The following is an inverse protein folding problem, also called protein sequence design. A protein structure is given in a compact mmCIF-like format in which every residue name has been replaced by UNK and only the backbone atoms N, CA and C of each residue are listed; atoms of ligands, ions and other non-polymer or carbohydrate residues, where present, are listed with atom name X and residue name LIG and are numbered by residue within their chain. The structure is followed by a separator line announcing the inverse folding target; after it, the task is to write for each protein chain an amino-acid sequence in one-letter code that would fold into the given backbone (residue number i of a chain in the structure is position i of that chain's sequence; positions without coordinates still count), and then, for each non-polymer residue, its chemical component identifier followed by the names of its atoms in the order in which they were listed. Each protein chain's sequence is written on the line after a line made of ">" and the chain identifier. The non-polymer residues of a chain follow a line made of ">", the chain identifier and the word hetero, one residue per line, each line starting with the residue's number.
data_IF_934791842588
#
_entry.id   IF_934791842588
#
_cell.length_a   1.000
_cell.length_b   1.000
_cell.length_c   1.000
_cell.angle_alpha   90.00
_cell.angle_beta   90.00
_cell.angle_gamma   90.00
#
_symmetry.space_group_name_H-M   'P 1'
#
loop_
_entity.id
_entity.type
_entity.pdbx_description
1 polymer ?
#
# COMPACT_ATOMS: atom_id res chain seq x y z
N UNK A 1 65.78 18.13 52.17
CA UNK A 1 64.84 18.53 51.76
C UNK A 1 64.13 18.45 50.48
N UNK A 2 62.49 18.48 50.46
CA UNK A 2 62.20 18.21 49.08
C UNK A 2 62.40 18.98 48.11
N UNK A 3 63.00 19.79 47.08
CA UNK A 3 62.73 20.76 46.28
C UNK A 3 60.97 20.64 45.79
N UNK A 4 60.51 21.86 45.80
CA UNK A 4 58.96 21.99 45.32
C UNK A 4 59.53 22.38 43.63
N UNK A 5 59.25 21.81 42.76
CA UNK A 5 59.72 22.21 41.63
C UNK A 5 58.02 22.87 40.79
N UNK A 6 58.83 23.94 40.26
CA UNK A 6 58.33 24.77 39.57
C UNK A 6 57.35 24.18 39.18
N UNK A 7 55.63 25.07 38.80
CA UNK A 7 54.81 25.04 37.80
C UNK A 7 55.39 24.89 36.55
N UNK A 8 56.19 26.00 36.13
CA UNK A 8 56.68 25.50 35.05
C UNK A 8 57.08 24.19 35.03
N UNK A 9 57.65 23.41 35.59
CA UNK A 9 58.45 22.50 35.07
C UNK A 9 57.53 20.75 35.33
N UNK A 10 56.42 21.33 36.00
CA UNK A 10 55.23 20.25 35.73
C UNK A 10 54.34 20.78 34.89
N UNK A 11 53.83 21.69 34.43
CA UNK A 11 53.68 22.21 33.21
C UNK A 11 53.83 21.38 31.67
N UNK A 12 55.33 21.98 31.72
CA UNK A 12 55.94 21.40 30.90
C UNK A 12 56.41 19.93 30.72
N UNK A 13 56.35 19.02 31.78
CA UNK A 13 56.16 17.46 31.92
C UNK A 13 54.89 17.11 31.23
N UNK A 14 53.61 17.75 31.61
CA UNK A 14 52.40 17.82 31.06
C UNK A 14 52.51 17.81 29.35
N UNK A 15 53.02 18.68 29.00
CA UNK A 15 52.95 18.86 27.54
C UNK A 15 53.70 17.76 26.86
N UNK A 16 55.06 17.16 27.75
CA UNK A 16 55.63 16.29 27.03
C UNK A 16 55.13 14.86 27.15
N UNK A 17 53.70 14.32 28.12
CA UNK A 17 53.56 13.60 28.21
C UNK A 17 52.30 13.87 27.37
N UNK A 18 51.61 14.58 26.97
CA UNK A 18 50.45 14.91 25.81
C UNK A 18 50.10 14.10 24.57
N UNK A 19 49.27 13.82 24.58
CA UNK A 19 48.59 12.90 23.31
C UNK A 19 48.41 13.63 22.55
N UNK A 20 48.09 14.96 22.33
CA UNK A 20 47.86 16.06 21.59
C UNK A 20 48.47 16.51 20.70
N UNK A 21 48.54 15.79 19.55
CA UNK A 21 49.70 16.27 18.54
C UNK A 21 49.72 18.10 18.23
N UNK A 22 50.85 18.29 17.66
CA UNK A 22 51.68 19.06 17.43
C UNK A 22 51.56 20.52 19.20
N UNK A 23 50.61 20.01 19.96
CA UNK A 23 50.89 20.89 21.51
C UNK A 23 52.70 21.05 21.94
N UNK A 24 53.47 19.73 21.95
CA UNK A 24 54.71 19.74 21.95
C UNK A 24 55.42 20.81 21.62
N UNK A 25 54.87 20.45 19.99
CA UNK A 25 55.94 21.72 19.13
C UNK A 25 55.37 23.04 19.46
N UNK A 26 54.17 23.42 20.12
CA UNK A 26 53.95 25.21 20.36
C UNK A 26 54.95 25.33 21.42
N UNK A 27 55.19 24.41 22.25
CA UNK A 27 54.82 25.23 23.74
C UNK A 27 57.02 25.08 23.77
N UNK A 28 57.01 23.71 23.69
CA UNK A 28 58.65 23.47 23.69
C UNK A 28 59.62 23.51 22.82
N UNK A 29 59.42 24.03 21.24
CA UNK A 29 60.48 24.47 20.20
C UNK A 29 60.97 26.10 21.15
N UNK A 30 61.88 26.40 20.99
CA UNK A 30 62.66 27.55 20.68
C UNK A 30 62.28 28.66 19.82
N UNK A 31 62.40 28.09 18.35
CA UNK A 31 62.11 29.39 17.43
C UNK A 31 60.43 29.52 17.40
N UNK A 32 60.33 30.88 16.99
CA UNK A 32 59.02 31.44 17.31
C UNK A 32 58.60 31.59 15.76
N UNK A 33 59.27 31.12 14.97
CA UNK A 33 58.36 30.93 13.44
C UNK A 33 58.26 29.54 13.44
N UNK A 34 58.46 28.78 13.85
CA UNK A 34 57.93 26.92 13.89
C UNK A 34 56.82 26.96 15.23
N UNK A 35 56.69 28.04 16.15
CA UNK A 35 55.37 27.97 16.64
C UNK A 35 54.21 28.38 16.12
N UNK A 36 54.58 29.69 15.26
CA UNK A 36 53.34 30.33 15.08
C UNK A 36 52.74 29.12 13.46
N UNK A 37 53.85 28.64 12.75
CA UNK A 37 53.56 27.50 11.70
C UNK A 37 52.52 26.18 12.40
N UNK A 38 53.01 26.28 13.66
CA UNK A 38 52.41 24.60 14.38
C UNK A 38 51.15 25.21 15.73
N UNK A 39 50.84 26.47 15.82
CA UNK A 39 50.03 26.97 16.28
C UNK A 39 48.74 26.95 15.10
N UNK A 40 49.42 27.82 14.01
CA UNK A 40 48.40 27.87 12.60
C UNK A 40 47.81 26.50 12.70
N UNK A 41 48.53 25.40 11.72
CA UNK A 41 48.49 24.03 11.59
C UNK A 41 47.20 23.34 12.59
N UNK A 42 47.79 23.27 14.00
CA UNK A 42 46.47 22.74 14.57
C UNK A 42 45.16 23.20 15.03
N UNK A 43 45.52 24.94 14.82
CA UNK A 43 44.18 25.75 14.32
C UNK A 43 43.45 24.95 13.27
N UNK A 44 44.27 24.71 12.39
CA UNK A 44 43.44 24.52 10.58
C UNK A 44 42.79 22.98 11.24
N UNK A 45 43.57 21.69 11.55
CA UNK A 45 42.91 20.82 12.41
C UNK A 45 41.94 20.79 13.41
N UNK A 46 41.97 21.46 14.32
CA UNK A 46 41.10 21.63 14.84
C UNK A 46 39.66 22.17 14.59
N UNK A 47 39.70 23.05 13.69
CA UNK A 47 38.81 23.77 12.35
C UNK A 47 38.09 22.46 11.88
N UNK A 48 38.75 22.04 10.99
CA UNK A 48 38.18 21.27 10.27
C UNK A 48 37.83 19.75 10.79
N UNK A 49 38.30 19.24 12.01
CA UNK A 49 37.38 18.33 12.93
C UNK A 49 36.30 19.00 13.10
N UNK A 50 36.02 19.62 14.27
CA UNK A 50 35.01 20.82 14.62
C UNK A 50 33.99 20.57 13.19
N UNK A 51 34.35 21.16 11.93
CA UNK A 51 33.51 21.36 10.93
C UNK A 51 33.14 19.69 10.55
N UNK A 52 33.93 18.71 10.24
CA UNK A 52 33.48 17.02 9.77
C UNK A 52 32.42 16.88 10.92
N UNK A 53 32.86 17.41 12.18
CA UNK A 53 31.89 16.50 13.67
C UNK A 53 30.56 16.92 12.95
N UNK A 54 30.44 18.34 13.14
CA UNK A 54 29.48 19.03 12.82
C UNK A 54 28.13 18.48 11.87
N UNK A 55 28.96 18.25 10.39
CA UNK A 55 28.49 17.52 9.66
C UNK A 55 28.05 16.08 9.66
N UNK A 56 28.90 15.17 10.26
CA UNK A 56 28.45 13.83 10.55
C UNK A 56 27.57 13.92 11.55
N UNK A 57 27.59 14.59 12.59
CA UNK A 57 25.95 14.76 13.06
C UNK A 57 24.76 14.98 12.60
N UNK A 58 24.95 16.44 12.05
CA UNK A 58 23.55 17.02 11.22
C UNK A 58 23.06 15.59 10.01
N UNK A 59 24.04 14.47 9.32
CA UNK A 59 23.72 13.60 8.40
C UNK A 59 23.12 12.82 9.25
N UNK A 60 23.72 12.07 10.20
CA UNK A 60 23.53 11.33 11.55
C UNK A 60 22.08 11.58 11.60
N UNK A 61 21.73 12.99 12.29
CA UNK A 61 20.46 13.32 12.85
C UNK A 61 19.04 13.62 11.52
N UNK A 62 19.83 13.67 10.19
CA UNK A 62 18.78 13.37 8.65
C UNK A 62 18.24 12.32 8.21
N UNK A 63 18.56 10.80 9.16
CA UNK A 63 18.21 10.03 8.98
C UNK A 63 17.71 9.28 7.73
N UNK A 64 18.72 9.54 6.85
CA UNK A 64 18.14 8.57 5.18
C UNK A 64 18.49 7.45 5.40
N UNK A 65 17.26 6.90 4.34
CA UNK A 65 17.20 5.07 4.30
C UNK A 65 17.51 4.77 2.66
N UNK A 66 17.78 4.01 2.62
CA UNK A 66 17.99 3.21 1.66
C UNK A 66 17.16 1.68 1.53
N UNK A 67 16.32 0.65 0.04
CA UNK A 67 15.61 0.68 0.07
C UNK A 67 15.80 -0.95 -1.11
N UNK A 68 15.23 -2.27 -0.62
CA UNK A 68 16.11 -3.56 -1.48
C UNK A 68 14.29 -4.23 -1.79
N UNK A 69 14.69 -5.16 -2.97
CA UNK A 69 13.54 -6.02 -3.08
C UNK A 69 13.37 -7.05 -3.87
N UNK A 70 12.79 -7.78 -3.34
CA UNK A 70 12.46 -9.56 -3.45
C UNK A 70 10.91 -10.36 -3.60
N UNK A 71 10.44 -10.96 -4.72
CA UNK A 71 9.59 -11.90 -5.13
C UNK A 71 8.45 -12.42 -4.18
N UNK A 72 7.19 -12.86 -4.44
CA UNK A 72 6.41 -13.41 -5.55
C UNK A 72 4.93 -13.39 -5.08
N UNK A 73 3.27 -13.33 -5.63
CA UNK A 73 2.15 -13.85 -5.51
C UNK A 73 1.08 -13.72 -6.40
N UNK A 74 0.02 -13.84 -6.70
CA UNK A 74 -0.46 -13.69 -8.17
C UNK A 74 -2.38 -14.02 -7.97
N UNK A 75 -3.13 -13.51 -8.25
CA UNK A 75 -5.34 -13.93 -7.89
C UNK A 75 -5.70 -13.50 -9.20
N UNK A 76 -7.45 -14.12 -9.26
CA UNK A 76 -7.86 -14.06 -10.95
C UNK A 76 -9.29 -13.72 -10.53
N UNK A 77 -9.83 -13.44 -11.28
CA UNK A 77 -11.68 -12.88 -11.78
C UNK A 77 -12.01 -12.03 -13.52
N UNK A 78 -13.10 -12.06 -14.44
CA UNK A 78 -13.75 -13.15 -14.66
C UNK A 78 -14.86 -12.20 -15.53
N UNK A 79 -15.41 -12.99 -17.12
CA UNK A 79 -16.24 -12.38 -17.67
C UNK A 79 -17.37 -13.59 -18.07
N UNK A 80 -18.63 -13.14 -19.19
CA UNK A 80 -19.25 -14.08 -18.96
C UNK A 80 -19.80 -15.16 -19.71
N UNK A 81 -20.03 -16.12 -19.21
CA UNK A 81 -21.47 -17.35 -19.62
C UNK A 81 -22.44 -18.05 -19.47
N UNK A 82 -23.03 -17.44 -17.90
CA UNK A 82 -23.96 -18.07 -16.92
C UNK A 82 -25.61 -17.74 -17.59
N UNK A 83 -26.58 -18.82 -17.90
CA UNK A 83 -27.04 -18.92 -18.52
C UNK A 83 -28.58 -18.46 -17.54
N UNK A 84 -28.37 -18.33 -16.34
CA UNK A 84 -29.08 -17.42 -15.45
C UNK A 84 -28.61 -15.80 -15.44
N UNK A 85 -27.13 -15.87 -15.75
CA UNK A 85 -26.64 -14.25 -15.55
C UNK A 85 -27.57 -13.90 -16.71
N UNK A 86 -27.31 -14.53 -18.02
CA UNK A 86 -28.29 -13.68 -19.50
C UNK A 86 -29.31 -13.01 -19.10
N UNK A 87 -30.55 -13.60 -18.50
CA UNK A 87 -32.14 -13.54 -18.01
C UNK A 87 -31.54 -12.68 -16.87
N UNK A 88 -30.81 -12.69 -16.27
CA UNK A 88 -30.74 -11.12 -14.94
C UNK A 88 -30.00 -9.75 -15.41
N UNK A 89 -29.46 -9.84 -16.83
CA UNK A 89 -28.86 -8.29 -17.49
C UNK A 89 -29.75 -8.24 -18.26
N UNK A 90 -30.66 -9.24 -19.35
CA UNK A 90 -31.65 -8.51 -20.07
C UNK A 90 -33.11 -8.08 -19.20
N UNK A 91 -33.02 -8.61 -17.72
CA UNK A 91 -33.98 -7.58 -16.50
C UNK A 91 -33.19 -6.43 -16.32
N UNK A 92 -31.91 -6.38 -16.43
CA UNK A 92 -31.56 -4.93 -15.77
C UNK A 92 -31.27 -3.84 -17.05
N UNK A 93 -30.74 -4.35 -18.70
CA UNK A 93 -31.34 -3.33 -19.40
C UNK A 93 -32.06 -2.91 -20.06
N UNK A 94 -33.83 -3.71 -19.33
CA UNK A 94 -34.50 -3.02 -19.53
C UNK A 94 -35.26 -2.09 -18.38
N UNK A 95 -34.98 -2.17 -17.59
CA UNK A 95 -34.91 -1.37 -16.55
C UNK A 95 -33.94 0.10 -16.26
N UNK A 96 -32.68 -0.12 -16.84
CA UNK A 96 -31.71 0.75 -17.52
C UNK A 96 -32.80 1.53 -19.01
N UNK A 97 -32.96 1.22 -19.59
CA UNK A 97 -33.83 1.64 -20.89
C UNK A 97 -34.43 2.81 -20.53
N UNK A 98 -36.10 2.20 -19.74
CA UNK A 98 -37.36 2.73 -18.98
C UNK A 98 -36.94 4.22 -18.62
N UNK A 99 -35.17 4.12 -17.56
CA UNK A 99 -35.31 5.04 -17.11
C UNK A 99 -33.79 6.04 -18.22
N UNK A 100 -33.57 5.59 -19.20
CA UNK A 100 -33.07 6.60 -19.89
C UNK A 100 -33.98 7.20 -20.60
N UNK A 101 -34.97 7.18 -21.11
CA UNK A 101 -36.34 8.15 -21.21
C UNK A 101 -36.73 8.78 -20.78
N UNK A 102 -36.40 9.07 -19.11
CA UNK A 102 -36.34 9.85 -18.01
C UNK A 102 -35.60 11.08 -17.69
N UNK A 103 -34.48 11.32 -18.87
CA UNK A 103 -33.53 12.38 -19.04
C UNK A 103 -32.49 11.93 -17.98
N UNK A 104 -32.42 11.02 -17.01
CA UNK A 104 -31.59 10.41 -16.44
C UNK A 104 -30.11 10.25 -17.18
N UNK A 105 -28.64 10.17 -16.71
CA UNK A 105 -27.56 9.99 -17.26
C UNK A 105 -27.23 8.75 -17.66
N UNK A 106 -26.43 7.63 -18.21
CA UNK A 106 -26.55 6.51 -18.25
C UNK A 106 -25.67 6.17 -16.84
N UNK A 107 -24.51 7.19 -16.71
CA UNK A 107 -23.69 6.95 -15.66
C UNK A 107 -24.48 6.55 -13.85
N UNK A 108 -25.49 7.67 -13.88
CA UNK A 108 -26.30 7.91 -12.57
C UNK A 108 -26.98 6.32 -12.29
N UNK A 109 -27.64 6.05 -13.71
CA UNK A 109 -28.65 4.77 -14.05
C UNK A 109 -27.81 3.41 -13.97
N UNK A 110 -26.81 3.06 -13.91
CA UNK A 110 -25.37 2.20 -13.74
C UNK A 110 -25.22 2.03 -12.21
N UNK A 111 -25.26 3.09 -11.98
CA UNK A 111 -24.72 3.42 -10.40
C UNK A 111 -25.80 2.89 -9.18
N UNK A 112 -27.09 3.50 -9.53
CA UNK A 112 -28.29 3.50 -9.22
C UNK A 112 -28.40 1.69 -9.31
N UNK A 113 -28.35 1.15 -10.70
CA UNK A 113 -28.23 -0.70 -10.67
C UNK A 113 -27.43 -1.22 -10.14
N UNK A 114 -26.20 -0.61 -10.21
CA UNK A 114 -25.27 -1.13 -8.97
C UNK A 114 -25.63 -1.54 -7.43
N UNK A 115 -25.96 -0.28 -6.94
CA UNK A 115 -26.61 0.01 -5.89
C UNK A 115 -27.37 -0.76 -5.43
N UNK A 116 -28.71 -1.07 -5.80
CA UNK A 116 -29.65 -2.30 -6.01
C UNK A 116 -29.20 -4.11 -6.53
N UNK A 117 -28.24 -3.90 -6.70
CA UNK A 117 -27.29 -5.04 -7.17
C UNK A 117 -26.63 -6.11 -6.15
N UNK A 118 -26.21 -4.94 -5.07
CA UNK A 118 -24.91 -5.64 -3.84
C UNK A 118 -25.68 -6.78 -3.22
N UNK A 119 -26.95 -7.26 -3.49
CA UNK A 119 -27.28 -7.97 -2.82
C UNK A 119 -27.27 -9.19 -3.05
N UNK A 120 -25.83 -9.50 -1.96
CA UNK A 120 -24.70 -10.97 -1.97
C UNK A 120 -25.42 -12.21 -2.68
N UNK A 121 -26.52 -12.61 -2.28
CA UNK A 121 -27.35 -13.94 -2.49
C UNK A 121 -27.20 -13.81 -4.36
N UNK A 122 -27.66 -13.03 -4.80
CA UNK A 122 -28.05 -12.71 -6.24
C UNK A 122 -26.91 -12.40 -6.95
N UNK A 123 -25.68 -12.00 -7.19
CA UNK A 123 -24.00 -11.47 -7.47
C UNK A 123 -24.15 -13.12 -7.60
N UNK A 124 -23.82 -13.89 -6.20
CA UNK A 124 -22.96 -15.19 -6.20
C UNK A 124 -23.98 -16.68 -7.70
N UNK A 125 -25.13 -15.92 -7.43
CA UNK A 125 -25.50 -16.72 -8.53
C UNK A 125 -25.37 -16.74 -9.97
N UNK A 126 -24.76 -15.53 -10.27
CA UNK A 126 -24.88 -14.96 -11.64
C UNK A 126 -23.51 -14.99 -11.82
N UNK A 127 -22.41 -14.82 -10.95
CA UNK A 127 -21.12 -15.35 -11.25
C UNK A 127 -20.78 -16.40 -12.33
N UNK A 128 -19.44 -16.56 -12.30
CA UNK A 128 -18.86 -17.80 -12.88
C UNK A 128 -18.74 -19.08 -11.90
N UNK A 129 -18.68 -20.02 -11.83
CA UNK A 129 -17.74 -20.60 -11.26
C UNK A 129 -16.59 -21.22 -11.50
N UNK A 130 -15.44 -21.65 -11.16
CA UNK A 130 -14.28 -21.80 -11.80
C UNK A 130 -14.30 -23.05 -12.10
N UNK A 131 -15.19 -24.11 -12.40
CA UNK A 131 -15.17 -25.29 -13.17
C UNK A 131 -15.80 -24.84 -14.51
N UNK A 132 -15.91 -23.49 -14.55
CA UNK A 132 -16.61 -22.69 -16.33
C UNK A 132 -15.79 -21.65 -16.95
N UNK A 133 -14.39 -21.32 -15.67
CA UNK A 133 -13.31 -20.26 -16.36
C UNK A 133 -11.86 -20.88 -16.51
N UNK A 134 -11.73 -22.22 -15.81
CA UNK A 134 -10.47 -22.71 -15.81
C UNK A 134 -10.24 -23.70 -16.62
N UNK A 135 -9.61 -23.60 -18.52
CA UNK A 135 -9.54 -24.21 -19.03
C UNK A 135 -8.13 -25.14 -18.87
N UNK A 136 -7.05 -24.60 -18.87
CA UNK A 136 -5.86 -25.31 -18.01
C UNK A 136 -5.03 -24.67 -17.30
N UNK A 137 -4.73 -25.50 -16.28
CA UNK A 137 -3.43 -24.64 -15.40
C UNK A 137 -2.69 -26.13 -14.96
N UNK A 138 -1.34 -24.77 -14.98
CA UNK A 138 0.10 -25.33 -14.58
C UNK A 138 0.85 -24.52 -13.66
N UNK A 139 1.61 -25.25 -12.69
CA UNK A 139 2.39 -24.30 -11.84
C UNK A 139 3.54 -25.04 -11.65
N UNK A 140 4.56 -24.42 -11.54
CA UNK A 140 5.87 -25.23 -11.50
C UNK A 140 5.93 -26.65 -12.51
N UNK A 141 4.88 -26.60 -13.29
CA UNK A 141 5.52 -27.39 -14.64
C UNK A 141 4.41 -28.46 -14.23
N UNK A 142 3.98 -28.68 -13.22
CA UNK A 142 2.82 -29.42 -12.42
C UNK A 142 1.07 -29.03 -12.92
N UNK A 143 0.50 -30.05 -13.27
CA UNK A 143 -0.75 -29.61 -13.70
C UNK A 143 -1.58 -29.28 -12.15
N UNK A 144 -2.13 -28.22 -12.17
CA UNK A 144 -3.20 -27.70 -10.88
C UNK A 144 -4.56 -28.07 -11.16
N UNK A 145 -5.62 -27.76 -10.53
CA UNK A 145 -6.76 -28.16 -10.53
C UNK A 145 -7.85 -27.05 -10.05
N UNK A 146 -9.02 -27.10 -9.95
CA UNK A 146 -9.89 -25.80 -9.35
C UNK A 146 -10.04 -26.27 -7.55
N UNK A 147 -9.01 -27.27 -6.91
CA UNK A 147 -9.43 -27.42 -5.90
C UNK A 147 -8.10 -26.71 -4.88
N UNK A 148 -7.27 -26.05 -5.96
CA UNK A 148 -5.72 -25.45 -5.53
C UNK A 148 -6.17 -23.54 -5.49
N UNK A 149 -7.63 -23.19 -5.80
CA UNK A 149 -8.24 -21.83 -5.89
C UNK A 149 -8.72 -21.83 -4.73
N UNK A 150 -8.85 -20.75 -3.99
CA UNK A 150 -9.87 -20.17 -2.79
C UNK A 150 -10.71 -19.59 -3.31
N UNK A 151 -12.39 -19.55 -2.86
CA UNK A 151 -13.28 -19.09 -3.76
C UNK A 151 -13.63 -17.82 -2.27
N UNK A 152 -13.52 -16.61 -3.18
CA UNK A 152 -14.11 -15.80 -2.22
C UNK A 152 -15.18 -14.37 -3.56
N UNK A 153 -15.26 -13.40 -2.66
CA UNK A 153 -16.04 -12.05 -3.36
C UNK A 153 -15.88 -11.06 -2.75
N UNK A 154 -15.97 -9.86 -4.13
CA UNK A 154 -15.70 -8.76 -3.96
C UNK A 154 -16.54 -8.27 -4.62
N UNK A 155 -17.09 -6.83 -3.82
CA UNK A 155 -18.85 -6.36 -4.08
C UNK A 155 -18.75 -5.43 -5.65
N UNK A 156 -17.46 -5.28 -6.27
CA UNK A 156 -17.75 -4.60 -7.52
C UNK A 156 -17.67 -5.92 -8.81
N UNK A 157 -17.08 -7.10 -8.82
CA UNK A 157 -16.98 -7.68 -9.59
C UNK A 157 -17.79 -9.20 -9.07
N UNK A 158 -17.82 -9.82 -8.29
CA UNK A 158 -18.93 -10.79 -7.84
C UNK A 158 -17.76 -11.95 -7.69
N UNK A 159 -17.65 -13.14 -8.25
CA UNK A 159 -17.60 -14.48 -7.54
C UNK A 159 -15.80 -14.81 -8.29
N UNK A 160 -14.66 -14.41 -6.97
CA UNK A 160 -13.42 -14.44 -7.47
C UNK A 160 -12.36 -15.78 -6.89
N UNK A 161 -11.24 -16.15 -7.60
CA UNK A 161 -10.50 -17.18 -7.48
C UNK A 161 -9.14 -17.03 -6.71
N UNK A 162 -8.76 -17.17 -5.49
CA UNK A 162 -7.50 -17.24 -5.02
C UNK A 162 -6.64 -18.30 -5.35
N UNK A 163 -5.64 -18.42 -6.16
CA UNK A 163 -4.84 -19.44 -6.52
C UNK A 163 -3.45 -19.43 -5.48
N UNK A 164 -2.90 -19.87 -4.25
CA UNK A 164 -2.03 -19.57 -3.50
C UNK A 164 -1.01 -20.81 -3.28
N UNK A 165 0.14 -20.26 -3.55
CA UNK A 165 1.20 -20.76 -3.44
C UNK A 165 2.80 -20.42 -3.26
N UNK A 166 3.96 -20.89 -2.05
CA UNK A 166 4.53 -20.71 -1.89
C UNK A 166 6.21 -21.23 -2.87
N UNK A 167 6.38 -19.99 -4.00
CA UNK A 167 7.72 -20.56 -5.27
C UNK A 167 8.89 -19.40 -4.37
N UNK A 168 10.00 -20.43 -4.79
CA UNK A 168 11.18 -19.59 -4.74
C UNK A 168 12.17 -19.68 -5.64
N UNK A 169 11.42 -20.42 -7.07
CA UNK A 169 12.29 -19.74 -7.74
C UNK A 169 11.71 -19.43 -9.36
N UNK A 170 12.51 -18.38 -9.93
CA UNK A 170 11.61 -17.68 -10.48
C UNK A 170 12.30 -18.02 -12.51
N UNK A 171 11.09 -17.62 -13.12
CA UNK A 171 11.50 -17.86 -14.45
C UNK A 171 9.82 -18.40 -14.95
N UNK A 172 9.37 -18.36 -16.46
CA UNK A 172 8.09 -18.43 -16.78
C UNK A 172 7.35 -19.86 -16.42
N UNK A 173 8.80 -20.80 -16.13
CA UNK A 173 7.90 -22.09 -16.16
C UNK A 173 7.95 -22.80 -14.65
N UNK A 174 8.02 -21.90 -13.91
CA UNK A 174 8.54 -22.20 -12.94
C UNK A 174 7.70 -20.96 -11.89
N UNK A 175 6.40 -20.75 -12.30
CA UNK A 175 5.25 -20.17 -11.81
C UNK A 175 4.23 -20.11 -12.20
N UNK A 176 2.99 -19.61 -12.04
CA UNK A 176 1.50 -19.35 -12.39
C UNK A 176 1.42 -19.49 -14.37
N UNK A 177 0.83 -20.64 -14.62
CA UNK A 177 0.67 -20.40 -16.24
C UNK A 177 -0.74 -20.95 -16.46
N UNK A 178 -1.95 -20.43 -16.66
CA UNK A 178 -3.42 -20.51 -16.94
C UNK A 178 -3.84 -19.80 -18.29
N UNK A 179 -5.02 -20.82 -18.90
CA UNK A 179 -5.38 -20.59 -19.57
C UNK A 179 -7.45 -21.19 -19.54
N UNK A 180 -7.85 -19.38 -19.56
CA UNK A 180 -8.71 -19.04 -19.22
C UNK A 180 -9.92 -18.75 -19.73
N UNK A 181 -11.09 -19.28 -19.83
CA UNK A 181 -12.32 -19.21 -20.54
C UNK A 181 -13.40 -17.81 -19.78
N UNK A 182 -13.05 -16.50 -20.68
CA UNK A 182 -13.63 -15.49 -20.53
C UNK A 182 -14.70 -15.07 -20.99
N UNK A 183 -15.69 -15.75 -21.25
CA UNK A 183 -17.27 -16.39 -21.67
C UNK A 183 -17.20 -15.22 -23.15
N UNK A 184 -18.15 -15.02 -23.22
CA UNK A 184 -18.54 -14.28 -25.02
C UNK A 184 -19.80 -13.34 -24.49
N UNK A 185 -18.84 -11.96 -25.74
CA UNK A 185 -19.62 -10.70 -25.46
C UNK A 185 -21.27 -10.86 -26.00
N UNK A 186 -22.11 -10.62 -25.50
CA UNK A 186 -23.53 -10.17 -26.08
C UNK A 186 -23.55 -9.08 -25.80
N UNK A 187 -23.49 -8.30 -27.40
CA UNK A 187 -23.67 -7.28 -27.50
C UNK A 187 -25.25 -6.40 -27.43
N UNK A 188 -26.20 -7.73 -27.52
CA UNK A 188 -27.34 -7.24 -27.57
C UNK A 188 -28.05 -7.17 -26.01
N UNK A 189 -27.39 -7.96 -24.95
CA UNK A 189 -27.51 -7.97 -23.67
C UNK A 189 -26.45 -7.16 -22.86
N UNK A 190 -25.58 -6.51 -22.93
CA UNK A 190 -24.64 -5.98 -23.08
C UNK A 190 -24.35 -5.02 -21.98
N UNK A 191 -24.46 -4.15 -21.23
CA UNK A 191 -23.84 -2.87 -20.61
C UNK A 191 -23.29 -2.44 -20.42
N UNK A 192 -21.77 -3.44 -20.34
CA UNK A 192 -20.60 -2.57 -19.95
C UNK A 192 -19.48 -2.91 -21.70
N UNK A 193 -18.42 -1.86 -22.15
CA UNK A 193 -17.82 -1.71 -23.09
C UNK A 193 -16.91 -2.77 -22.80
N UNK A 194 -16.46 -3.25 -21.69
CA UNK A 194 -14.92 -4.27 -21.60
C UNK A 194 -15.47 -5.72 -20.91
N UNK A 195 -14.59 -6.64 -21.84
CA UNK A 195 -14.58 -7.56 -20.98
C UNK A 195 -12.88 -8.52 -21.22
N UNK A 196 -12.33 -8.95 -20.56
CA UNK A 196 -11.26 -9.66 -19.99
C UNK A 196 -11.19 -10.00 -18.55
N UNK A 197 -9.62 -9.94 -17.79
CA UNK A 197 -9.48 -10.69 -16.32
C UNK A 197 -9.10 -9.26 -15.46
N UNK A 198 -9.67 -8.95 -14.49
CA UNK A 198 -8.57 -8.10 -13.19
C UNK A 198 -7.81 -9.47 -12.38
N UNK A 199 -6.54 -8.64 -12.70
CA UNK A 199 -5.35 -9.77 -11.64
C UNK A 199 -4.80 -8.76 -10.69
N UNK A 200 -4.81 -9.58 -9.50
CA UNK A 200 -4.67 -8.94 -8.60
C UNK A 200 -3.25 -9.86 -8.19
N UNK A 201 -2.19 -8.50 -7.68
CA UNK A 201 -0.89 -9.38 -7.14
C UNK A 201 -0.50 -8.82 -5.88
N UNK A 202 -0.59 -9.36 -5.00
CA UNK A 202 -0.44 -8.94 -3.34
C UNK A 202 -0.11 -10.61 -2.48
N UNK A 203 0.03 -10.21 -1.23
CA UNK A 203 0.39 -10.91 0.01
C UNK A 203 -0.49 -11.75 0.57
N UNK A 204 -0.37 -12.46 1.31
CA UNK A 204 -1.68 -13.39 2.00
C UNK A 204 -2.11 -12.83 2.70
N UNK A 205 -1.34 -12.22 3.39
CA UNK A 205 -2.35 -11.20 4.69
C UNK A 205 -2.80 -9.46 4.21
N UNK A 206 -2.85 -9.27 2.91
CA UNK A 206 -2.83 -7.81 2.71
C UNK A 206 -4.53 -8.06 1.98
N UNK A 207 -5.24 -7.35 2.55
CA UNK A 207 -6.46 -6.92 1.42
C UNK A 207 -6.24 -6.05 0.56
N UNK A 208 -7.06 -6.51 -0.57
CA UNK A 208 -7.30 -6.22 -2.01
C UNK A 208 -8.15 -5.34 -2.20
N UNK A 209 -7.78 -3.99 -2.53
CA UNK A 209 -8.61 -2.90 -3.02
C UNK A 209 -9.20 -3.37 -4.67
N UNK A 210 -10.30 -3.10 -5.00
CA UNK A 210 -10.73 -3.38 -6.45
C UNK A 210 -10.04 -2.53 -7.54
N UNK A 211 -10.69 -0.88 -6.95
CA UNK A 211 -10.35 0.29 -7.54
C UNK A 211 -8.70 0.69 -8.09
N UNK A 212 -7.81 0.12 -7.48
CA UNK A 212 -6.65 0.78 -7.89
C UNK A 212 -5.14 -1.12 -7.68
N UNK A 213 -5.98 -2.00 -7.00
CA UNK A 213 -4.63 -3.24 -6.80
C UNK A 213 -5.12 -3.84 -8.03
N UNK A 214 -5.69 -3.54 -9.48
CA UNK A 214 -6.29 -4.27 -10.41
C UNK A 214 -5.18 -3.83 -11.66
N UNK A 215 -4.83 -4.89 -11.75
CA UNK A 215 -4.32 -4.95 -13.79
C UNK A 215 -5.23 -5.45 -14.42
N UNK A 216 -5.62 -4.67 -16.00
CA UNK A 216 -6.71 -5.11 -16.48
C UNK A 216 -5.79 -6.37 -17.61
N UNK A 217 -6.42 -7.26 -17.90
CA UNK A 217 -5.96 -8.31 -19.20
C UNK A 217 -6.38 -8.51 -20.11
N UNK A 218 -6.84 -8.26 -21.23
CA UNK A 218 -7.55 -8.14 -22.72
C UNK A 218 -7.52 -9.75 -23.18
N UNK A 219 -8.78 -10.22 -23.60
CA UNK A 219 -9.28 -11.48 -23.94
C UNK A 219 -8.40 -11.81 -25.53
N UNK A 220 -7.85 -13.01 -25.42
CA UNK A 220 -7.67 -13.49 -26.88
C UNK A 220 -5.66 -13.80 -26.94
N UNK A 221 -4.66 -13.14 -26.15
CA UNK A 221 -4.03 -12.54 -25.73
C UNK A 221 -3.65 -13.95 -24.87
N UNK A 222 -1.70 -14.40 -25.07
CA UNK A 222 -1.45 -14.64 -24.03
C UNK A 222 -0.27 -13.78 -23.51
N UNK A 223 -0.30 -13.33 -22.19
CA UNK A 223 0.43 -12.38 -21.39
C UNK A 223 1.68 -13.01 -21.01
N UNK A 224 2.56 -12.98 -20.84
CA UNK A 224 3.65 -12.81 -19.57
C UNK A 224 3.68 -12.02 -18.73
N UNK A 225 3.58 -11.69 -17.62
CA UNK A 225 3.84 -11.30 -16.31
C UNK A 225 4.88 -11.27 -15.40
N UNK A 226 5.92 -10.37 -15.32
CA UNK A 226 7.03 -10.88 -14.51
C UNK A 226 7.08 -9.82 -13.48
N UNK A 227 6.86 -10.92 -12.17
CA UNK A 227 6.47 -10.19 -10.84
C UNK A 227 7.89 -10.06 -10.12
N UNK A 228 8.06 -8.73 -9.57
CA UNK A 228 9.19 -8.55 -8.76
C UNK A 228 8.54 -7.25 -7.33
N UNK A 229 8.36 -8.59 -6.17
CA UNK A 229 8.40 -7.99 -5.24
C UNK A 229 8.82 -7.01 -4.53
N UNK A 230 8.46 -6.01 -3.86
CA UNK A 230 9.56 -5.25 -2.85
C UNK A 230 9.44 -5.21 -1.82
N UNK A 231 10.35 -5.18 -0.79
CA UNK A 231 10.24 -4.97 0.68
C UNK A 231 10.95 -4.12 1.23
N UNK A 232 9.70 -2.97 1.30
CA UNK A 232 10.36 -1.41 2.13
C UNK A 232 10.16 -1.72 3.78
N UNK A 233 11.30 -1.46 4.27
CA UNK A 233 11.13 -1.16 5.63
C UNK A 233 11.52 0.27 5.88
N UNK A 234 10.91 0.86 7.01
CA UNK A 234 10.95 2.12 7.35
C UNK A 234 11.56 2.50 8.87
N UNK A 235 12.18 3.06 9.50
CA UNK A 235 12.94 3.42 10.81
C UNK A 235 11.46 3.77 11.48
N UNK A 236 11.53 3.73 12.43
CA UNK A 236 10.02 3.85 13.24
C UNK A 236 11.00 5.23 14.04
N UNK A 237 9.93 5.67 15.07
CA UNK A 237 10.67 7.10 16.11
C UNK A 237 12.10 6.54 16.54
N UNK A 238 12.74 7.89 16.38
CA UNK A 238 13.06 8.81 16.00
C UNK A 238 12.54 9.16 14.18
N UNK A 239 13.16 8.46 13.49
CA UNK A 239 13.36 8.65 12.34
C UNK A 239 12.00 8.71 11.47
N UNK A 240 10.58 8.08 11.58
CA UNK A 240 9.34 8.52 11.19
C UNK A 240 8.24 7.91 11.80
N UNK A 241 7.83 8.61 11.50
CA UNK A 241 6.01 8.40 12.73
C UNK A 241 5.21 6.88 12.09
N UNK A 242 6.18 5.91 11.35
CA UNK A 242 5.83 4.40 11.25
C UNK A 242 5.33 3.52 12.42
N UNK A 243 4.24 2.78 11.92
CA UNK A 243 3.76 1.68 13.16
C UNK A 243 4.52 0.44 12.53
N UNK A 244 5.47 -0.23 13.43
CA UNK A 244 6.36 -1.56 13.68
C UNK A 244 5.29 -2.57 14.24
N UNK A 245 4.50 -2.67 14.71
CA UNK A 245 3.57 -3.89 14.89
C UNK A 245 1.87 -3.71 14.38
N UNK A 246 1.18 -3.56 13.07
CA UNK A 246 0.05 -3.37 12.34
C UNK A 246 -0.77 -4.46 13.63
N UNK A 247 -0.58 -5.17 14.01
CA UNK A 247 -1.43 -6.38 15.02
C UNK A 247 -2.19 -6.14 16.53
N UNK A 248 -1.21 -4.75 16.93
CA UNK A 248 -1.65 -4.30 18.20
C UNK A 248 -2.34 -3.17 18.26
N UNK A 249 -3.56 -3.56 18.93
CA UNK A 249 -4.14 -2.08 18.89
C UNK A 249 -3.86 -0.61 19.82
N UNK A 250 -2.28 -1.17 20.82
CA UNK A 250 -1.51 -0.30 21.44
C UNK A 250 -0.73 0.56 20.63
N UNK A 251 -0.31 -0.11 19.41
CA UNK A 251 0.98 0.78 18.49
C UNK A 251 0.59 2.32 18.28
N UNK A 252 -1.05 2.29 18.24
CA UNK A 252 -1.34 3.62 17.92
C UNK A 252 -3.02 4.57 18.60
N UNK A 253 -2.55 5.37 18.54
CA UNK A 253 -4.09 6.16 19.46
C UNK A 253 -5.27 6.83 18.39
N UNK A 254 -5.44 5.70 17.59
CA UNK A 254 -6.87 6.46 16.92
C UNK A 254 -7.65 5.25 16.58
N UNK A 255 -8.99 5.70 16.65
CA UNK A 255 -10.43 4.98 16.55
C UNK A 255 -10.56 4.13 15.36
N UNK A 256 -10.08 4.87 14.40
CA UNK A 256 -9.95 4.57 12.63
C UNK A 256 -8.88 3.37 12.53
N UNK A 257 -7.68 3.36 13.28
CA UNK A 257 -6.27 2.54 13.63
C UNK A 257 -6.94 1.25 14.52
N UNK A 258 -7.64 1.35 15.41
CA UNK A 258 -8.11 0.10 16.18
C UNK A 258 -9.12 -0.18 15.09
N UNK A 259 -10.05 0.03 14.89
CA UNK A 259 -11.22 -0.52 13.81
C UNK A 259 -10.89 -0.94 12.88
N UNK A 260 -9.78 -0.75 12.27
CA UNK A 260 -9.48 -1.06 10.97
C UNK A 260 -8.75 -2.65 10.52
N UNK A 261 -8.29 -2.64 12.12
CA UNK A 261 -7.80 -4.43 12.87
C UNK A 261 -8.91 -5.48 13.01
N UNK A 262 -9.68 -4.55 13.86
CA UNK A 262 -11.19 -5.39 14.20
C UNK A 262 -11.39 -6.18 13.14
N UNK A 263 -11.77 -5.25 11.68
CA UNK A 263 -11.95 -5.68 10.50
C UNK A 263 -11.15 -6.91 9.87
N UNK A 264 -10.02 -6.86 9.94
CA UNK A 264 -9.18 -7.93 9.24
C UNK A 264 -8.29 -8.39 9.74
N UNK A 265 -8.21 -8.23 11.15
CA UNK A 265 -7.02 -8.41 12.14
C UNK A 265 -5.82 -8.02 11.76
N UNK A 266 -4.99 -7.08 10.75
CA UNK A 266 -4.63 -6.47 10.70
C UNK A 266 -4.23 -4.65 10.36
N UNK A 267 -3.80 -4.03 10.98
CA UNK A 267 -3.99 -2.71 10.23
C UNK A 267 -3.06 -2.38 9.56
N UNK A 268 -3.87 -1.71 7.94
CA UNK A 268 -2.97 -1.29 6.86
C UNK A 268 -3.77 0.02 6.60
N UNK A 269 -2.65 0.77 6.18
CA UNK A 269 -3.04 2.53 6.39
C UNK A 269 -3.89 2.93 5.03
N UNK A 270 -4.03 1.92 3.85
CA UNK A 270 -5.20 2.05 2.53
C UNK A 270 -6.36 1.76 3.67
N UNK A 271 -6.45 0.79 4.01
CA UNK A 271 -8.00 0.59 4.67
C UNK A 271 -8.33 1.80 5.82
N UNK A 272 -7.45 2.16 6.46
CA UNK A 272 -7.76 3.27 7.63
C UNK A 272 -7.95 4.42 7.06
N UNK A 273 -7.38 5.09 5.61
CA UNK A 273 -7.73 6.17 4.69
C UNK A 273 -9.09 5.68 4.41
N UNK A 274 -9.98 4.85 4.02
CA UNK A 274 -10.63 4.22 3.18
C UNK A 274 -11.86 4.34 4.46
N UNK A 275 -11.52 3.88 5.44
CA UNK A 275 -12.64 3.85 6.64
C UNK A 275 -12.61 5.22 7.13
N UNK A 276 -11.68 6.47 6.75
CA UNK A 276 -11.52 8.20 7.00
C UNK A 276 -12.53 8.66 6.32
N UNK A 277 -12.84 8.43 4.89
CA UNK A 277 -13.84 8.68 3.93
C UNK A 277 -14.99 8.40 4.06
N UNK A 278 -15.22 7.08 4.76
CA UNK A 278 -16.86 6.54 4.86
C UNK A 278 -16.64 6.94 5.80
N UNK A 279 -16.72 7.59 7.34
CA UNK A 279 -16.91 7.98 8.50
C UNK A 279 -17.17 10.04 8.09
N UNK A 280 -16.39 9.99 7.22
CA UNK A 280 -16.88 11.65 6.60
C UNK A 280 -18.39 11.70 5.83
N UNK A 281 -18.80 10.88 4.65
CA UNK A 281 -19.63 10.75 4.10
C UNK A 281 -21.09 10.04 5.35
N UNK A 282 -20.22 9.15 5.98
CA UNK A 282 -21.67 8.93 6.97
C UNK A 282 -22.04 10.17 7.82
N UNK A 283 -20.93 11.13 7.97
CA UNK A 283 -21.44 12.58 9.02
C UNK A 283 -22.11 13.63 8.24
N UNK A 284 -21.80 13.44 7.01
CA UNK A 284 -22.36 14.70 6.17
C UNK A 284 -23.75 14.29 5.85
N UNK A 285 -24.38 12.79 5.52
CA UNK A 285 -25.20 12.31 4.63
C UNK A 285 -26.19 11.40 5.97
N UNK A 286 -25.70 10.85 7.04
CA UNK A 286 -26.10 9.88 7.75
C UNK A 286 -26.16 8.35 6.89
N UNK A 287 -25.08 8.14 6.40
CA UNK A 287 -25.35 6.58 5.38
C UNK A 287 -23.90 6.66 5.44
N UNK A 288 -23.50 5.67 4.90
CA UNK A 288 -21.92 5.21 4.12
C UNK A 288 -21.93 4.86 2.47
N UNK A 289 -21.09 5.02 1.62
CA UNK A 289 -21.63 4.44 0.36
C UNK A 289 -21.24 3.17 0.20
N UNK A 290 -21.83 2.57 -0.86
CA UNK A 290 -22.36 0.79 -0.59
C UNK A 290 -21.22 0.30 -1.33
N UNK A 291 -19.65 0.58 -1.12
CA UNK A 291 -18.72 -0.08 -1.20
C UNK A 291 -17.96 0.05 0.68
N UNK A 292 -18.78 0.30 1.52
CA UNK A 292 -17.90 0.93 2.56
C UNK A 292 -17.82 -0.76 3.46
N UNK A 293 -16.24 -0.67 3.86
CA UNK A 293 -15.35 -1.77 4.40
C UNK A 293 -16.12 -2.09 6.07
N UNK A 294 -16.73 -3.18 5.60
CA UNK A 294 -17.37 -3.88 7.11
C UNK A 294 -18.73 -3.21 7.54
N UNK A 295 -19.46 -2.77 6.49
CA UNK A 295 -21.04 -1.96 6.59
C UNK A 295 -21.92 -3.02 6.19
N UNK A 296 -22.85 -3.05 6.90
CA UNK A 296 -23.99 -3.54 6.49
C UNK A 296 -24.96 -3.05 5.46
N UNK A 297 -25.60 -3.59 4.36
CA UNK A 297 -26.68 -3.13 3.86
C UNK A 297 -27.74 -1.81 3.94
N UNK A 298 -28.41 -2.00 5.36
CA UNK A 298 -28.91 -1.23 5.99
C UNK A 298 -28.55 0.04 6.73
N UNK A 299 -27.13 -0.10 6.69
CA UNK A 299 -26.37 1.50 7.10
C UNK A 299 -26.23 1.97 5.41
N UNK A 300 -26.52 1.39 4.20
CA UNK A 300 -25.64 2.21 3.11
C UNK A 300 -26.81 3.38 2.73
N UNK A 301 -26.04 4.27 1.83
CA UNK A 301 -27.03 5.72 1.33
C UNK A 301 -28.32 4.63 0.42
N UNK A 302 -29.18 5.01 0.51
CA UNK A 302 -30.43 4.44 -0.62
C UNK A 302 -30.45 5.50 -1.69
N UNK A 303 -30.92 5.39 -2.76
CA UNK A 303 -31.13 5.93 -4.30
C UNK A 303 -31.58 7.34 -3.80
N UNK A 304 -32.15 7.93 -3.08
CA UNK A 304 -32.30 8.90 -2.89
C UNK A 304 -31.53 9.99 -2.01
N UNK A 305 -30.40 9.16 -1.69
CA UNK A 305 -28.89 10.15 -0.58
C UNK A 305 -27.78 9.28 -1.38
N UNK A 306 -28.08 8.88 -2.66
CA UNK A 306 -26.65 8.99 -3.41
C UNK A 306 -26.30 10.28 -3.94
N UNK A 307 -27.14 11.01 -4.35
CA UNK A 307 -26.71 12.68 -4.75
C UNK A 307 -26.16 13.48 -3.37
N UNK A 308 -25.89 12.93 -2.16
CA UNK A 308 -25.36 13.40 -0.84
C UNK A 308 -24.35 12.62 -1.14
N UNK A 309 -23.89 11.74 -1.26
CA UNK A 309 -23.15 11.01 -0.93
C UNK A 309 -21.87 11.43 -1.76
N UNK A 310 -22.88 11.57 -3.48
CA UNK A 310 -21.47 12.07 -4.14
C UNK A 310 -20.88 13.38 -3.86
N UNK A 311 -21.41 14.18 -3.59
CA UNK A 311 -21.40 15.63 -3.12
C UNK A 311 -20.32 15.42 -1.77
N UNK A 312 -20.53 14.73 -0.71
CA UNK A 312 -19.65 14.59 0.41
C UNK A 312 -18.44 14.19 -0.06
N UNK A 313 -18.42 12.84 -1.23
CA UNK A 313 -16.99 13.02 -1.78
C UNK A 313 -16.19 13.62 -2.60
N UNK A 314 -16.58 14.76 -2.72
CA UNK A 314 -16.44 15.63 -4.18
C UNK A 314 -15.63 17.01 -3.11
N UNK A 315 -16.56 17.14 -1.87
CA UNK A 315 -16.07 18.02 -1.20
C UNK A 315 -15.05 17.16 -0.30
N UNK A 316 -15.08 16.45 0.14
CA UNK A 316 -14.09 15.51 0.97
C UNK A 316 -12.72 15.57 -0.05
N UNK A 317 -12.52 15.38 -0.85
CA UNK A 317 -11.06 15.36 -1.56
C UNK A 317 -10.61 16.53 -2.14
N UNK A 318 -11.89 17.85 -1.76
CA UNK A 318 -11.28 19.28 -2.33
C UNK A 318 -10.90 20.03 -0.89
N UNK A 319 -11.14 19.14 0.61
CA UNK A 319 -10.85 19.81 1.46
C UNK A 319 -9.91 19.27 2.15
N UNK A 320 -9.21 20.23 2.87
CA UNK A 320 -8.32 19.85 4.23
C UNK A 320 -8.75 18.69 4.89
N UNK A 321 -9.43 18.31 5.65
CA UNK A 321 -10.47 16.96 5.92
C UNK A 321 -9.81 15.62 5.30
N UNK A 322 -9.49 15.75 3.90
CA UNK A 322 -8.29 14.49 3.55
C UNK A 322 -7.40 14.42 3.79
N UNK A 323 -6.88 15.73 3.90
CA UNK A 323 -5.29 16.01 4.69
C UNK A 323 -5.38 15.33 6.28
N UNK A 324 -5.95 15.79 7.14
CA UNK A 324 -6.44 14.90 8.66
C UNK A 324 -6.36 13.13 8.63
N UNK A 325 -6.74 12.59 7.80
CA UNK A 325 -6.96 11.20 7.51
C UNK A 325 -5.25 10.71 7.51
N UNK A 326 -4.93 11.54 7.20
CA UNK A 326 -3.05 10.93 7.20
C UNK A 326 -2.28 10.94 8.15
N UNK A 327 -2.76 11.98 9.44
CA UNK A 327 -2.61 12.45 10.94
C UNK A 327 -3.31 10.96 11.82
N UNK A 328 -4.23 10.24 11.65
CA UNK A 328 -5.10 9.57 11.94
C UNK A 328 -5.17 8.17 11.50
N UNK A 329 -4.41 7.91 10.60
CA UNK A 329 -4.18 6.66 9.82
C UNK A 329 -2.64 6.94 9.44
N UNK A 330 -1.40 7.00 10.03
CA UNK A 330 -0.15 6.06 10.13
C UNK A 330 0.21 5.22 9.02
N UNK A 331 1.59 5.50 8.50
CA UNK A 331 2.05 4.26 7.71
C UNK A 331 2.53 3.01 8.88
N UNK A 332 2.35 2.34 7.93
CA UNK A 332 3.26 1.18 8.22
C UNK A 332 4.90 1.15 8.48
N UNK A 333 5.44 0.59 8.99
CA UNK A 333 6.91 0.50 9.06
C UNK A 333 7.95 -0.65 7.72
N UNK A 334 6.85 -1.77 8.14
CA UNK A 334 7.05 -3.01 7.12
C UNK A 334 5.92 -2.68 5.69
N UNK A 335 6.18 -2.82 4.88
CA UNK A 335 5.33 -2.71 3.23
C UNK A 335 6.16 -3.51 2.36
N UNK A 336 5.16 -4.23 1.73
CA UNK A 336 5.48 -5.10 0.72
C UNK A 336 4.71 -5.20 -0.54
N UNK A 337 5.39 -4.80 -1.42
CA UNK A 337 4.53 -4.02 -2.58
C UNK A 337 4.80 -5.37 -4.12
N UNK A 338 3.74 -4.89 -4.95
CA UNK A 338 4.44 -5.63 -6.11
C UNK A 338 4.78 -4.64 -7.73
N UNK A 339 6.10 -4.92 -7.68
CA UNK A 339 6.46 -4.56 -9.34
C UNK A 339 6.20 -5.15 -10.22
N UNK A 340 6.02 -4.23 -11.93
CA UNK A 340 5.42 -5.68 -12.98
C UNK A 340 6.19 -5.02 -14.32
#
# INVERSE_FOLDING_TARGET
>A
MKSKSSFRDVFNKWIEASTAHGISNIFLNKNWFLKFFWILCVLSSVGYCIFNLSRTLNDFLDFNIGIHSISDCIFLQKSENSTNAKIFMKGLKKNALENLEKNKSLSDILEEINFNLKRIDTIRKHGFNIDEMLVNCQFNRFACTKNDFEYFMLAEFGNCYKFNSDTKTPGKKNGLRLELYTGTLDKDLDLVKSSGIHLFIHNHSTVIFSESDSINLSNGFETDIVVSQQHSYKLSKPHSNCIKDPTSFNSFESDLYKKSIELYGIYQQKTCLIMCYHEYIKMQCGCYFSDALGVTFNSSCNASLINCSKKAYENFQNSAKSLECFDLCPIECETIYFNI
#
